data_IF_216728355420
#
_entry.id   IF_216728355420
#
_cell.length_a   1.000
_cell.length_b   1.000
_cell.length_c   1.000
_cell.angle_alpha   90.00
_cell.angle_beta   90.00
_cell.angle_gamma   90.00
#
_symmetry.space_group_name_H-M   'P 1'
#
loop_
_entity.id
_entity.type
_entity.pdbx_description
1 polymer ?
#
# COMPACT_ATOMS: atom_id res chain seq x y z
N UNK A 1 -2.49 0.50 -31.19
CA UNK A 1 -3.88 1.39 -30.24
C UNK A 1 -5.47 1.30 -30.61
N UNK A 2 -5.54 0.83 -32.05
CA UNK A 2 -6.57 0.45 -32.50
C UNK A 2 -7.10 -0.53 -32.75
N UNK A 3 -6.52 -2.20 -32.72
CA UNK A 3 -6.60 -3.63 -32.93
C UNK A 3 -7.14 -3.47 -31.16
N UNK A 4 -6.47 -3.28 -30.49
CA UNK A 4 -6.39 -3.16 -28.90
C UNK A 4 -7.84 -2.95 -28.39
N UNK A 5 -8.01 -1.53 -28.49
CA UNK A 5 -9.20 -0.87 -28.87
C UNK A 5 -10.42 -1.66 -28.81
N UNK A 6 -10.23 -2.12 -29.95
CA UNK A 6 -12.03 -3.10 -30.55
C UNK A 6 -11.38 -4.42 -30.42
N UNK A 7 -10.45 -4.97 -29.46
CA UNK A 7 -10.29 -6.05 -28.84
C UNK A 7 -10.89 -5.97 -27.46
N UNK A 8 -10.35 -4.83 -26.61
CA UNK A 8 -10.90 -4.41 -25.29
C UNK A 8 -12.76 -4.54 -25.58
N UNK A 9 -13.39 -3.65 -26.51
CA UNK A 9 -14.61 -3.69 -26.74
C UNK A 9 -15.15 -4.76 -26.82
N UNK A 10 -14.82 -5.79 -27.79
CA UNK A 10 -15.64 -7.04 -27.61
C UNK A 10 -15.30 -7.71 -26.98
N UNK A 11 -14.45 -7.82 -26.16
CA UNK A 11 -14.45 -8.57 -24.61
C UNK A 11 -15.17 -8.04 -23.41
N UNK A 12 -15.39 -7.25 -23.55
CA UNK A 12 -16.02 -6.14 -22.34
C UNK A 12 -18.06 -6.83 -22.59
N UNK A 13 -17.83 -6.61 -24.00
CA UNK A 13 -19.68 -7.16 -24.51
C UNK A 13 -19.50 -8.67 -24.23
N UNK A 14 -18.89 -9.37 -24.66
CA UNK A 14 -18.47 -11.12 -24.56
C UNK A 14 -18.62 -11.69 -23.77
N UNK A 15 -17.76 -11.34 -22.80
CA UNK A 15 -17.68 -11.97 -21.45
C UNK A 15 -18.14 -11.50 -20.14
N UNK A 16 -18.20 -11.94 -19.54
CA UNK A 16 -18.80 -11.39 -18.25
C UNK A 16 -18.32 -12.48 -17.03
N UNK A 17 -17.23 -12.62 -16.87
CA UNK A 17 -16.77 -13.64 -15.93
C UNK A 17 -17.39 -13.50 -13.93
N UNK A 18 -17.79 -14.48 -13.64
CA UNK A 18 -18.01 -15.34 -12.21
C UNK A 18 -16.98 -15.34 -11.40
N UNK A 19 -17.22 -14.54 -10.22
CA UNK A 19 -16.10 -14.95 -9.22
C UNK A 19 -16.43 -16.56 -8.77
N UNK A 20 -15.39 -17.00 -8.39
CA UNK A 20 -15.02 -18.66 -8.11
C UNK A 20 -15.05 -18.69 -6.32
N UNK A 21 -15.50 -19.29 -5.97
CA UNK A 21 -15.50 -19.53 -4.42
C UNK A 21 -13.86 -19.51 -3.90
N UNK A 22 -12.91 -20.06 -4.45
CA UNK A 22 -11.87 -20.04 -4.35
C UNK A 22 -11.21 -18.75 -4.13
N UNK A 23 -11.20 -17.73 -5.50
CA UNK A 23 -10.63 -16.46 -5.86
C UNK A 23 -11.16 -16.28 -4.53
N UNK A 24 -12.42 -15.79 -4.01
CA UNK A 24 -13.12 -15.00 -3.36
C UNK A 24 -12.91 -15.22 -2.02
N UNK A 25 -12.21 -16.31 -1.38
CA UNK A 25 -11.65 -16.54 -0.26
C UNK A 25 -9.86 -15.80 -0.08
N UNK A 26 -9.54 -15.82 -1.23
CA UNK A 26 -8.35 -15.23 -1.42
C UNK A 26 -8.31 -13.80 -1.39
N UNK A 27 -9.48 -12.69 -2.31
CA UNK A 27 -9.78 -11.15 -1.64
C UNK A 27 -10.19 -11.67 -0.63
N UNK A 28 -11.21 -12.31 -0.16
CA UNK A 28 -11.53 -11.96 1.28
C UNK A 28 -10.27 -11.69 1.98
N UNK A 29 -9.51 -12.77 2.25
CA UNK A 29 -8.44 -12.83 3.26
C UNK A 29 -7.68 -11.95 3.12
N UNK A 30 -7.09 -11.48 1.93
CA UNK A 30 -6.42 -10.19 1.11
C UNK A 30 -6.63 -9.17 1.82
N UNK A 31 -7.87 -8.71 1.94
CA UNK A 31 -8.93 -7.79 2.59
C UNK A 31 -8.82 -7.48 3.87
N UNK A 32 -9.19 -8.68 4.60
CA UNK A 32 -8.97 -9.04 5.99
C UNK A 32 -7.31 -8.05 6.65
N UNK A 33 -6.59 -9.15 5.56
CA UNK A 33 -4.92 -8.54 6.23
C UNK A 33 -4.94 -7.44 6.41
N UNK A 34 -5.66 -6.69 5.53
CA UNK A 34 -5.43 -5.18 5.02
C UNK A 34 -5.88 -4.51 6.09
N UNK A 35 -7.29 -4.62 6.14
CA UNK A 35 -7.93 -4.19 7.58
C UNK A 35 -7.55 -4.47 8.66
N UNK A 36 -6.86 -5.38 8.88
CA UNK A 36 -6.34 -5.84 10.48
C UNK A 36 -4.91 -5.20 10.56
N UNK A 37 -4.24 -4.78 9.72
CA UNK A 37 -2.72 -3.89 9.36
C UNK A 37 -3.31 -2.50 9.83
N UNK A 38 -4.65 -2.21 8.97
CA UNK A 38 -4.09 -0.68 9.09
C UNK A 38 -5.35 0.01 9.26
N UNK A 39 -6.76 -1.07 9.48
CA UNK A 39 -7.71 -0.62 10.15
C UNK A 39 -8.01 0.70 11.09
N UNK A 40 -7.13 0.75 12.22
CA UNK A 40 -7.08 1.14 13.38
C UNK A 40 -6.58 2.88 13.04
N UNK A 41 -5.32 2.99 12.14
CA UNK A 41 -4.90 3.45 11.81
C UNK A 41 -5.81 4.46 10.58
N UNK A 42 -6.43 6.28 11.04
CA UNK A 42 -6.69 6.98 10.85
C UNK A 42 -6.43 7.18 9.49
N UNK A 43 -5.06 7.18 9.14
CA UNK A 43 -4.33 7.39 8.02
C UNK A 43 -4.67 6.80 6.71
N UNK A 44 -5.93 5.71 6.16
CA UNK A 44 -6.19 4.84 5.27
C UNK A 44 -7.49 4.11 5.70
N UNK A 45 -8.28 4.68 5.31
CA UNK A 45 -9.85 4.03 5.72
C UNK A 45 -9.75 2.82 4.45
N UNK A 46 -9.59 1.68 4.87
CA UNK A 46 -10.09 0.57 4.60
C UNK A 46 -11.13 0.26 4.32
N UNK A 47 -11.99 0.71 3.46
CA UNK A 47 -13.59 0.50 3.01
C UNK A 47 -13.71 -0.38 2.28
N UNK A 48 -15.09 -1.31 2.43
CA UNK A 48 -15.96 -2.10 1.13
C UNK A 48 -15.13 -1.65 -0.21
N UNK A 49 -14.80 -0.60 -0.77
CA UNK A 49 -14.44 0.16 -1.73
C UNK A 49 -13.09 -0.76 -2.65
N UNK A 50 -12.21 -1.44 -1.93
CA UNK A 50 -11.10 -1.74 -1.82
C UNK A 50 -11.45 -2.87 -2.36
N UNK A 51 -11.96 -3.86 -1.68
CA UNK A 51 -12.64 -5.14 -1.80
C UNK A 51 -13.49 -5.17 -3.24
N UNK A 52 -14.50 -4.19 -3.41
CA UNK A 52 -15.31 -4.21 -4.48
C UNK A 52 -13.93 -3.89 -5.96
N UNK A 53 -12.83 -3.30 -5.67
CA UNK A 53 -11.88 -2.77 -6.56
C UNK A 53 -11.45 -4.04 -7.30
N UNK A 54 -10.88 -5.14 -5.72
CA UNK A 54 -9.92 -6.50 -5.88
C UNK A 54 -10.94 -7.28 -6.99
N UNK A 55 -12.30 -7.08 -6.54
CA UNK A 55 -13.03 -8.17 -7.53
C UNK A 55 -13.37 -7.51 -9.00
N UNK A 56 -13.37 -6.41 -9.14
CA UNK A 56 -13.40 -5.71 -10.24
C UNK A 56 -12.11 -5.76 -11.46
N UNK A 57 -10.52 -6.00 -10.57
CA UNK A 57 -9.83 -5.77 -11.39
C UNK A 57 -9.43 -7.68 -11.73
N UNK A 58 -10.04 -8.36 -11.06
CA UNK A 58 -10.06 -10.05 -10.95
C UNK A 58 -10.55 -10.17 -12.08
N UNK A 59 -12.07 -10.00 -11.85
CA UNK A 59 -12.76 -10.12 -12.86
C UNK A 59 -12.67 -9.67 -14.56
N UNK A 60 -11.76 -8.11 -14.41
CA UNK A 60 -11.18 -7.73 -15.36
C UNK A 60 -10.00 -8.38 -16.13
N UNK A 61 -9.09 -9.12 -15.55
CA UNK A 61 -7.98 -9.67 -16.09
C UNK A 61 -8.39 -11.32 -16.64
N UNK A 62 -9.81 -11.92 -15.65
CA UNK A 62 -10.39 -13.10 -16.27
C UNK A 62 -10.89 -12.69 -17.54
N UNK A 63 -11.52 -11.42 -18.22
CA UNK A 63 -11.97 -11.21 -19.31
C UNK A 63 -10.96 -10.99 -20.01
N UNK A 64 -9.79 -10.18 -20.15
CA UNK A 64 -8.92 -10.40 -20.69
C UNK A 64 -8.74 -11.45 -21.32
N UNK A 65 -8.59 -12.48 -20.75
CA UNK A 65 -8.12 -13.91 -21.09
C UNK A 65 -9.07 -14.55 -22.18
N UNK A 66 -10.67 -14.39 -21.72
CA UNK A 66 -11.72 -14.23 -22.25
C UNK A 66 -12.59 -15.81 -21.64
N UNK A 67 -12.33 -15.80 -20.54
CA UNK A 67 -12.70 -16.73 -19.72
C UNK A 67 -14.08 -16.43 -18.69
N UNK A 68 -15.10 -17.32 -18.59
CA UNK A 68 -16.27 -16.59 -17.66
C UNK A 68 -15.75 -16.86 -16.51
N UNK A 69 -14.75 -17.56 -15.94
CA UNK A 69 -15.15 -17.68 -14.45
C UNK A 69 -13.91 -16.95 -13.74
N UNK A 70 -13.37 -16.70 -12.56
CA UNK A 70 -12.50 -15.74 -12.15
C UNK A 70 -11.94 -16.66 -11.19
N UNK A 71 -10.23 -17.40 -12.14
CA UNK A 71 -9.74 -17.93 -11.27
C UNK A 71 -8.70 -17.92 -9.72
N UNK A 72 -8.18 -18.71 -8.94
CA UNK A 72 -7.39 -18.64 -7.84
C UNK A 72 -6.42 -17.92 -7.94
N UNK A 73 -5.58 -18.54 -9.34
CA UNK A 73 -4.77 -17.44 -9.70
C UNK A 73 -4.92 -16.02 -10.68
N UNK A 74 -5.94 -15.83 -10.86
CA UNK A 74 -6.44 -14.33 -11.48
C UNK A 74 -6.36 -13.88 -10.25
N UNK A 75 -7.21 -14.10 -9.06
CA UNK A 75 -7.57 -13.44 -7.71
C UNK A 75 -6.03 -13.00 -6.86
N UNK A 76 -5.54 -14.00 -7.19
CA UNK A 76 -3.41 -14.15 -6.66
C UNK A 76 -2.67 -12.90 -7.25
N UNK A 77 -3.20 -13.07 -8.75
CA UNK A 77 -2.02 -11.57 -9.39
C UNK A 77 -2.31 -10.44 -9.40
N UNK A 78 -3.84 -10.47 -8.85
CA UNK A 78 -4.36 -9.13 -8.51
C UNK A 78 -4.00 -7.92 -6.96
N UNK A 79 -3.79 -9.76 -6.37
CA UNK A 79 -3.40 -9.55 -4.92
C UNK A 79 -2.15 -9.26 -4.75
N UNK A 80 -1.34 -9.66 -5.73
CA UNK A 80 0.57 -9.20 -5.75
C UNK A 80 1.06 -7.93 -6.70
N UNK A 81 0.30 -7.84 -7.60
CA UNK A 81 0.18 -6.40 -8.01
C UNK A 81 -0.52 -4.94 -7.24
N UNK A 82 -1.66 -5.24 -6.51
CA UNK A 82 -2.24 -4.55 -5.28
C UNK A 82 -0.89 -4.25 -4.31
N UNK A 83 -0.17 -5.47 -3.50
CA UNK A 83 0.40 -4.94 -2.85
C UNK A 83 1.70 -4.35 -3.31
N UNK A 84 2.31 -4.43 -4.80
CA UNK A 84 3.24 -3.79 -5.68
C UNK A 84 3.03 -2.31 -5.67
N UNK A 85 1.78 -2.05 -5.76
CA UNK A 85 1.33 -0.58 -5.85
C UNK A 85 0.78 0.33 -4.77
N UNK A 86 0.74 -0.38 -3.53
CA UNK A 86 0.92 -0.11 -2.66
C UNK A 86 2.16 0.21 -1.58
N UNK A 87 2.59 -0.48 -2.06
CA UNK A 87 4.36 -0.62 -1.60
C UNK A 87 4.70 0.90 -2.56
N UNK A 88 4.78 0.67 -3.66
CA UNK A 88 5.35 2.10 -4.75
C UNK A 88 4.38 3.70 -4.13
N UNK A 89 3.35 3.68 -3.77
CA UNK A 89 2.56 4.78 -3.20
C UNK A 89 2.98 5.37 -2.06
N UNK A 90 3.76 3.85 -0.76
CA UNK A 90 3.39 3.98 0.57
C UNK A 90 4.69 4.09 1.17
N UNK A 91 6.19 3.46 -0.03
CA UNK A 91 7.38 3.97 0.34
C UNK A 91 7.76 4.88 -0.27
N UNK A 92 8.23 5.65 0.95
CA UNK A 92 9.36 6.95 0.46
C UNK A 92 10.80 7.04 -0.19
N UNK A 93 11.19 7.76 -0.85
CA UNK A 93 12.94 7.21 -1.28
C UNK A 93 13.81 6.70 -0.23
N UNK A 94 13.43 6.98 1.08
CA UNK A 94 14.04 6.36 2.75
C UNK A 94 13.57 4.81 2.45
N UNK A 95 12.24 4.67 2.33
CA UNK A 95 12.38 2.81 2.16
C UNK A 95 10.79 3.09 3.70
N UNK A 96 10.66 3.91 3.92
CA UNK A 96 9.49 4.55 5.05
C UNK A 96 7.91 4.67 4.20
N UNK A 97 7.10 3.95 4.58
CA UNK A 97 6.03 3.45 3.92
C UNK A 97 5.27 4.66 4.51
N UNK A 98 4.99 6.06 3.40
CA UNK A 98 4.05 7.16 3.78
C UNK A 98 2.74 6.82 3.17
N UNK A 99 1.85 6.36 4.07
CA UNK A 99 0.56 6.53 3.95
C UNK A 99 -0.18 7.69 3.60
N UNK A 100 0.08 8.63 3.96
CA UNK A 100 -0.16 10.48 3.80
C UNK A 100 -0.51 11.07 2.72
N UNK A 101 0.68 10.62 1.69
CA UNK A 101 0.86 11.38 0.45
C UNK A 101 -0.58 11.08 -0.76
N UNK A 102 -1.47 10.02 -0.53
CA UNK A 102 -2.01 10.26 -1.46
C UNK A 102 -3.81 10.12 -0.88
N UNK A 103 -4.30 10.46 -0.08
CA UNK A 103 -5.56 10.80 0.46
C UNK A 103 -5.70 11.85 1.61
N UNK A 104 -5.26 13.09 0.99
CA UNK A 104 -5.47 14.48 1.74
C UNK A 104 -5.50 14.27 3.01
N UNK A 105 -3.90 14.08 3.76
CA UNK A 105 -3.69 13.95 5.17
C UNK A 105 -4.22 15.36 5.92
N UNK A 106 -4.71 14.92 6.47
CA UNK A 106 -5.41 16.06 7.89
C UNK A 106 -3.83 17.22 8.30
N UNK A 107 -3.46 18.63 8.03
CA UNK A 107 -2.44 19.25 8.65
C UNK A 107 -2.22 18.74 9.90
N UNK A 108 -3.03 18.54 11.01
CA UNK A 108 -2.83 18.37 11.54
C UNK A 108 -1.65 16.54 12.07
N UNK A 109 -2.19 15.86 11.23
CA UNK A 109 -0.99 15.10 11.22
C UNK A 109 0.41 14.90 11.00
N UNK A 110 -0.14 15.48 9.80
CA UNK A 110 1.46 15.92 9.58
C UNK A 110 2.67 16.66 10.06
N UNK A 111 1.85 17.61 10.48
CA UNK A 111 2.62 18.18 12.04
C UNK A 111 2.98 17.77 13.21
N UNK A 112 2.14 16.21 13.79
CA UNK A 112 2.16 15.79 14.68
C UNK A 112 3.76 14.40 14.19
N UNK A 113 3.80 14.21 12.72
CA UNK A 113 5.06 13.42 12.15
C UNK A 113 6.33 14.44 12.03
N UNK A 114 5.81 15.55 11.66
CA UNK A 114 7.11 16.75 11.34
C UNK A 114 7.83 16.54 13.05
N UNK A 115 6.91 17.13 13.88
CA UNK A 115 7.32 16.87 15.29
C UNK A 115 7.99 15.97 15.85
N UNK A 116 7.57 14.75 15.40
CA UNK A 116 8.08 13.81 16.08
C UNK A 116 9.63 13.13 15.33
N UNK A 117 9.65 13.81 13.99
CA UNK A 117 10.90 13.88 13.11
C UNK A 117 12.11 14.94 13.93
N UNK A 118 11.25 15.78 14.30
CA UNK A 118 12.22 16.97 14.66
C UNK A 118 12.69 16.67 16.09
N UNK A 119 11.74 16.17 16.85
CA UNK A 119 12.35 15.96 18.04
C UNK A 119 13.26 14.35 18.24
N UNK A 120 13.08 13.64 17.28
CA UNK A 120 14.18 12.74 17.17
C UNK A 120 15.64 12.72 16.84
N UNK A 121 15.18 13.54 15.96
CA UNK A 121 16.91 14.34 15.43
C UNK A 121 17.32 14.96 16.04
N UNK A 122 16.42 15.80 17.11
CA UNK A 122 17.24 16.97 18.01
C UNK A 122 17.89 15.58 19.18
N UNK A 123 17.14 15.20 19.87
CA UNK A 123 17.74 13.53 20.48
C UNK A 123 19.05 13.37 19.85
N UNK A 124 18.81 12.65 19.00
CA UNK A 124 20.30 11.96 18.25
C UNK A 124 21.79 13.21 18.63
N UNK A 125 21.19 14.23 17.61
CA UNK A 125 21.99 15.30 17.72
C UNK A 125 22.61 15.68 19.40
N UNK A 126 21.59 15.56 20.49
CA UNK A 126 22.13 16.05 21.66
C UNK A 126 23.33 15.01 22.23
N UNK A 127 22.87 13.64 22.03
CA UNK A 127 23.16 12.59 22.15
C UNK A 127 24.84 12.50 21.55
N UNK A 128 24.78 12.98 20.25
CA UNK A 128 26.27 12.79 19.62
C UNK A 128 27.16 14.28 20.27
N UNK A 129 26.23 14.96 20.68
CA UNK A 129 27.23 16.32 21.18
C UNK A 129 27.66 15.84 23.00
N UNK A 130 26.77 14.90 23.46
CA UNK A 130 27.41 14.79 24.84
C UNK A 130 28.56 13.48 24.64
N UNK A 131 28.53 12.47 23.98
CA UNK A 131 29.33 11.76 23.77
C UNK A 131 30.87 12.43 23.17
N UNK A 132 30.32 13.51 22.67
CA UNK A 132 31.66 14.36 22.28
C UNK A 132 32.33 15.06 23.15
N UNK A 133 31.46 15.56 24.00
CA UNK A 133 31.89 16.36 25.39
C UNK A 133 32.64 15.64 26.61
N UNK A 134 32.22 14.31 26.59
CA UNK A 134 32.86 13.25 27.78
C UNK A 134 33.81 12.75 27.14
N UNK A 135 33.88 12.72 25.91
CA UNK A 135 35.54 11.96 25.20
C UNK A 135 36.63 13.30 25.09
N UNK A 136 35.97 14.38 25.08
CA UNK A 136 36.81 15.42 25.30
C UNK A 136 37.25 15.82 27.03
N UNK A 137 36.54 15.41 27.53
CA UNK A 137 37.04 15.68 29.61
C UNK A 137 38.32 14.14 29.68
N UNK A 138 37.83 13.35 29.03
CA UNK A 138 39.15 12.26 29.02
C UNK A 138 40.22 12.21 28.77
N UNK A 139 40.63 13.57 27.70
CA UNK A 139 42.07 13.32 27.12
C UNK A 139 42.85 14.37 27.81
N UNK A 140 41.73 15.24 28.60
CA UNK A 140 42.53 16.80 28.95
C UNK A 140 43.55 16.15 30.18
N UNK A 141 42.55 15.18 31.22
CA UNK A 141 43.48 14.35 32.34
C UNK A 141 44.74 13.44 32.07
N UNK A 142 45.52 13.40 31.02
CA UNK A 142 46.55 12.64 31.14
C UNK A 142 47.43 13.41 30.21
#
# INVERSE_FOLDING_TARGET
PVLLRKYLAFVHQSVNPRLTSGAAKVLKTFYMSLRDKYGDDDSIPITMRQLESLIRLSQARARLERREEVTVEDAQDIVDLMKESLYEVLSDDMGYVDFQRNMGSSKSKQTKLFIAALTREAERRSSALFSIRVGREEKSDE
#
